data_IF_105216530566
#
_entry.id   IF_105216530566
#
_cell.length_a   1.000
_cell.length_b   1.000
_cell.length_c   1.000
_cell.angle_alpha   90.00
_cell.angle_beta   90.00
_cell.angle_gamma   90.00
#
_symmetry.space_group_name_H-M   'P 1'
#
loop_
_entity.id
_entity.type
_entity.pdbx_description
1 polymer ?
#
# COMPACT_ATOMS: atom_id res chain seq x y z
N UNK A 1 -21.79 9.31 -3.72
CA UNK A 1 -21.02 9.29 -2.01
C UNK A 1 -22.52 8.04 -1.61
N UNK A 2 -21.98 6.88 -1.58
CA UNK A 2 -22.47 5.55 -1.33
C UNK A 2 -22.60 5.64 -0.51
N UNK A 3 -21.44 5.58 0.60
CA UNK A 3 -21.66 5.63 2.36
C UNK A 3 -23.35 6.71 2.54
N UNK A 4 -22.92 7.56 2.62
CA UNK A 4 -24.17 8.43 2.42
C UNK A 4 -25.96 7.83 2.22
N UNK A 5 -25.64 7.50 1.22
CA UNK A 5 -26.74 6.69 0.47
C UNK A 5 -27.12 5.42 1.26
N UNK A 6 -26.45 4.72 1.87
CA UNK A 6 -26.67 4.12 2.68
C UNK A 6 -27.00 3.69 3.97
N UNK A 7 -26.27 5.09 4.63
CA UNK A 7 -26.49 5.13 6.25
C UNK A 7 -27.81 6.30 6.27
N UNK A 8 -28.49 6.79 5.02
CA UNK A 8 -29.42 7.63 5.21
C UNK A 8 -30.55 7.15 4.27
N UNK A 9 -30.35 6.11 3.69
CA UNK A 9 -31.45 5.21 2.69
C UNK A 9 -32.90 5.39 3.22
N UNK A 10 -32.88 5.18 4.79
CA UNK A 10 -34.18 4.78 5.72
C UNK A 10 -34.63 6.18 6.16
N UNK A 11 -34.01 7.35 6.17
CA UNK A 11 -34.41 8.59 6.71
C UNK A 11 -35.02 9.48 5.91
N UNK A 12 -36.13 9.68 6.44
CA UNK A 12 -37.38 10.75 6.02
C UNK A 12 -36.63 11.97 5.62
N UNK A 13 -35.90 12.16 5.37
CA UNK A 13 -34.69 13.91 5.29
C UNK A 13 -33.32 13.44 4.64
N UNK A 14 -33.16 12.44 4.22
CA UNK A 14 -32.03 11.44 3.97
C UNK A 14 -31.26 12.01 2.43
N UNK A 15 -32.42 12.16 1.47
CA UNK A 15 -32.26 13.00 0.28
C UNK A 15 -31.55 13.73 0.04
N UNK A 16 -32.47 14.87 1.44
CA UNK A 16 -32.05 16.77 1.16
C UNK A 16 -30.55 16.35 2.03
N UNK A 17 -30.31 15.83 3.02
CA UNK A 17 -29.04 15.35 3.74
C UNK A 17 -27.45 15.49 2.53
N UNK A 18 -28.18 14.26 2.20
CA UNK A 18 -27.01 13.65 0.77
C UNK A 18 -26.64 14.89 -0.43
N UNK A 19 -28.16 15.40 -0.81
CA UNK A 19 -27.74 16.50 -1.66
C UNK A 19 -27.35 17.52 -1.44
N UNK A 20 -27.28 18.29 0.12
CA UNK A 20 -26.63 19.33 0.69
C UNK A 20 -24.99 18.80 0.93
N UNK A 21 -24.82 17.75 1.31
CA UNK A 21 -23.12 17.26 1.53
C UNK A 21 -22.61 17.33 0.03
N UNK A 22 -23.40 16.25 -0.80
CA UNK A 22 -22.85 16.39 -2.21
C UNK A 22 -22.23 17.77 -2.36
N UNK A 23 -22.85 18.64 -2.12
CA UNK A 23 -22.77 20.30 -3.07
C UNK A 23 -21.50 20.84 -2.08
N UNK A 24 -21.52 20.09 -0.74
CA UNK A 24 -19.94 20.71 0.04
C UNK A 24 -18.66 20.09 -0.55
N UNK A 25 -18.32 21.02 -2.01
CA UNK A 25 -16.89 20.92 -2.37
C UNK A 25 -15.88 20.93 -0.95
N UNK A 26 -15.10 19.81 -0.79
CA UNK A 26 -13.88 20.06 0.22
C UNK A 26 -12.87 20.54 -0.45
N UNK A 27 -12.10 21.81 -0.39
CA UNK A 27 -11.18 22.34 -1.65
C UNK A 27 -10.51 21.43 -1.02
N UNK A 28 -9.71 21.49 -2.50
CA UNK A 28 -8.33 20.48 -2.41
C UNK A 28 -7.35 20.60 -1.43
N UNK A 29 -7.29 21.63 -0.68
CA UNK A 29 -5.99 21.87 0.24
C UNK A 29 -6.89 20.87 1.64
N UNK A 30 -8.25 20.99 1.81
CA UNK A 30 -8.75 19.66 3.02
C UNK A 30 -8.70 18.19 2.92
N UNK A 31 -8.79 18.28 1.19
CA UNK A 31 -8.55 16.74 1.30
C UNK A 31 -7.41 16.44 1.30
N UNK A 32 -6.19 17.25 0.80
CA UNK A 32 -4.64 17.12 1.08
C UNK A 32 -4.71 16.64 2.72
N UNK A 33 -5.09 18.13 3.06
CA UNK A 33 -4.74 18.07 4.89
C UNK A 33 -5.46 17.03 5.25
N UNK A 34 -6.54 16.03 4.88
CA UNK A 34 -6.78 14.86 5.61
C UNK A 34 -6.39 13.81 5.44
N UNK A 35 -5.70 13.44 3.92
CA UNK A 35 -4.73 12.15 3.56
C UNK A 35 -3.21 12.29 4.25
N UNK A 36 -2.65 13.50 4.58
CA UNK A 36 -1.48 13.80 5.15
C UNK A 36 -1.85 13.59 7.12
N UNK A 37 -3.23 13.94 7.21
CA UNK A 37 -3.64 13.63 8.79
C UNK A 37 -3.29 11.94 8.62
N UNK A 38 -4.36 11.37 8.00
CA UNK A 38 -4.20 9.62 7.55
C UNK A 38 -3.02 9.14 7.94
N UNK A 39 -1.94 9.18 6.72
CA UNK A 39 -0.61 9.00 6.34
C UNK A 39 0.08 8.57 7.55
N UNK A 40 0.18 10.36 8.30
CA UNK A 40 1.06 10.60 9.66
C UNK A 40 0.42 9.81 11.12
N UNK A 41 -1.06 9.30 11.05
CA UNK A 41 -1.40 8.33 11.87
C UNK A 41 -1.24 6.91 11.95
N UNK A 42 -1.11 6.44 10.66
CA UNK A 42 -0.82 5.01 9.88
C UNK A 42 0.78 5.14 10.03
N UNK A 43 1.58 6.15 9.80
CA UNK A 43 3.43 5.59 10.44
C UNK A 43 3.22 5.62 12.03
N UNK A 44 2.78 7.00 12.71
CA UNK A 44 2.35 6.47 14.60
C UNK A 44 2.41 5.04 14.61
N UNK A 45 1.03 4.62 14.52
CA UNK A 45 0.85 3.48 14.90
C UNK A 45 2.05 2.01 14.35
N UNK A 46 2.51 2.41 13.23
CA UNK A 46 3.55 1.71 13.02
C UNK A 46 4.87 1.51 13.45
N UNK A 47 5.36 2.95 13.89
CA UNK A 47 6.24 3.08 14.79
C UNK A 47 6.08 2.55 16.06
N UNK A 48 4.49 3.01 16.83
CA UNK A 48 4.38 1.95 17.98
C UNK A 48 4.52 0.41 18.19
N UNK A 49 4.19 0.07 16.97
CA UNK A 49 4.05 -1.87 16.83
C UNK A 49 5.53 -2.34 16.93
N UNK A 50 6.27 -1.28 15.79
CA UNK A 50 7.94 -1.89 15.89
C UNK A 50 8.19 -1.92 17.05
N UNK A 51 8.61 -0.62 17.97
CA UNK A 51 8.87 -0.36 19.50
C UNK A 51 8.70 -1.26 20.36
N UNK A 52 7.36 -2.03 19.93
CA UNK A 52 7.09 -3.07 21.09
C UNK A 52 7.72 -4.58 20.94
N UNK A 53 7.78 -4.53 19.67
CA UNK A 53 8.62 -5.61 19.11
C UNK A 53 10.28 -6.15 19.29
N UNK A 54 10.07 -7.05 20.67
CA UNK A 54 11.45 -7.05 21.10
C UNK A 54 12.44 -8.03 19.78
N UNK A 55 13.15 -7.22 18.69
CA UNK A 55 14.09 -7.87 17.17
C UNK A 55 15.22 -8.13 18.12
N UNK A 56 15.53 -9.16 18.16
CA UNK A 56 17.12 -9.48 17.56
C UNK A 56 17.23 -9.16 16.66
N UNK A 57 18.04 -8.20 16.03
CA UNK A 57 19.00 -8.88 14.52
C UNK A 57 20.02 -9.50 14.31
N UNK A 58 19.14 -10.70 14.19
CA UNK A 58 19.71 -11.82 13.91
C UNK A 58 19.45 -11.42 12.21
N UNK A 59 20.44 -11.34 11.25
CA UNK A 59 20.67 -11.63 10.30
C UNK A 59 20.70 -12.83 9.53
N UNK A 60 19.66 -13.58 9.90
CA UNK A 60 19.24 -14.94 8.88
C UNK A 60 18.79 -14.79 8.12
N UNK A 61 19.63 -14.47 6.74
CA UNK A 61 18.74 -14.72 5.64
C UNK A 61 17.88 -15.73 5.72
N UNK A 62 17.22 -15.46 4.22
CA UNK A 62 15.86 -16.76 4.13
C UNK A 62 17.04 -17.62 3.25
N UNK A 63 18.12 -17.64 2.64
CA UNK A 63 19.04 -18.58 2.56
C UNK A 63 19.60 -19.36 3.36
N UNK A 64 19.51 -19.51 4.67
CA UNK A 64 19.42 -20.44 5.96
C UNK A 64 20.54 -19.68 6.65
N UNK A 65 20.68 -20.83 7.44
CA UNK A 65 21.55 -21.19 8.78
C UNK A 65 22.93 -20.34 9.33
N UNK A 66 23.31 -19.70 8.38
CA UNK A 66 24.73 -19.41 8.22
C UNK A 66 24.52 -18.15 9.28
N UNK A 67 25.59 -18.34 9.96
CA UNK A 67 26.00 -17.09 10.80
C UNK A 67 27.23 -16.13 10.49
N UNK A 68 27.50 -15.75 8.95
CA UNK A 68 28.70 -15.78 8.35
C UNK A 68 29.10 -14.66 9.37
N UNK A 69 28.55 -13.51 9.68
CA UNK A 69 28.82 -12.36 10.09
C UNK A 69 29.08 -12.59 11.93
N UNK A 70 29.16 -13.68 12.57
CA UNK A 70 29.57 -13.90 13.98
C UNK A 70 30.38 -15.20 14.23
N UNK A 71 31.81 -15.31 13.94
CA UNK A 71 32.67 -16.18 13.55
C UNK A 71 32.98 -16.84 15.13
N UNK A 72 33.06 -16.36 16.09
CA UNK A 72 32.90 -16.68 17.50
C UNK A 72 31.69 -17.29 17.76
N UNK A 73 30.86 -16.87 17.17
CA UNK A 73 29.07 -17.99 17.71
C UNK A 73 29.68 -19.63 16.72
N UNK A 74 30.08 -19.10 15.51
CA UNK A 74 30.37 -20.77 14.75
C UNK A 74 30.58 -21.45 15.15
N UNK A 75 32.43 -20.89 16.08
CA UNK A 75 33.39 -22.05 16.76
C UNK A 75 32.23 -22.29 18.37
N UNK A 76 31.72 -21.45 18.85
CA UNK A 76 31.16 -22.37 20.07
C UNK A 76 30.11 -23.23 19.49
N UNK A 77 29.49 -23.13 18.46
CA UNK A 77 28.03 -24.00 18.05
C UNK A 77 29.11 -25.32 17.67
N UNK A 78 29.96 -25.24 16.53
CA UNK A 78 30.59 -26.29 16.26
C UNK A 78 31.15 -27.03 17.69
N UNK A 79 31.05 -26.54 18.62
CA UNK A 79 32.61 -27.30 19.51
C UNK A 79 31.28 -27.67 20.80
N UNK A 80 29.87 -27.59 20.29
CA UNK A 80 28.97 -27.68 21.64
C UNK A 80 27.89 -28.83 20.73
N UNK A 81 27.10 -29.78 20.63
CA UNK A 81 26.61 -30.02 19.78
C UNK A 81 24.75 -29.93 20.60
N UNK A 82 24.83 -29.36 22.00
CA UNK A 82 23.79 -29.31 22.36
C UNK A 82 23.30 -27.49 22.35
N UNK A 83 24.75 -26.85 22.66
CA UNK A 83 24.38 -25.62 22.03
C UNK A 83 23.64 -25.42 20.69
N UNK A 84 24.25 -25.86 19.76
CA UNK A 84 23.87 -25.78 18.75
C UNK A 84 22.30 -26.42 17.88
N UNK A 85 22.16 -27.88 19.00
CA UNK A 85 20.62 -28.17 19.11
C UNK A 85 19.69 -26.80 19.73
N UNK A 86 20.23 -26.19 20.48
CA UNK A 86 19.59 -25.37 21.10
C UNK A 86 19.29 -23.84 20.50
N UNK A 87 20.29 -23.27 19.35
CA UNK A 87 20.44 -22.61 18.83
C UNK A 87 19.45 -22.87 17.30
N UNK A 88 19.52 -23.91 16.94
CA UNK A 88 18.40 -24.79 15.47
C UNK A 88 17.40 -23.96 15.71
N UNK A 89 16.32 -24.52 16.78
CA UNK A 89 15.56 -24.61 17.81
C UNK A 89 15.08 -23.23 18.01
N UNK A 90 16.00 -21.97 18.59
CA UNK A 90 15.64 -20.73 18.49
C UNK A 90 15.82 -20.28 17.24
N UNK A 91 16.75 -20.06 16.00
CA UNK A 91 16.16 -19.68 14.87
C UNK A 91 14.99 -20.48 14.36
N UNK A 92 14.70 -21.64 14.69
CA UNK A 92 13.44 -22.21 13.61
C UNK A 92 11.94 -21.05 14.17
N UNK A 93 12.26 -20.86 15.50
CA UNK A 93 10.94 -19.77 16.43
C UNK A 93 11.05 -18.52 15.60
N UNK A 94 12.64 -18.23 15.33
CA UNK A 94 12.18 -16.90 15.15
C UNK A 94 12.13 -16.72 13.50
N UNK A 95 12.38 -17.79 12.56
CA UNK A 95 11.89 -17.90 10.96
C UNK A 95 10.29 -18.11 10.98
N UNK A 96 9.95 -18.99 11.80
CA UNK A 96 8.15 -18.98 11.59
C UNK A 96 7.63 -17.55 12.53
N UNK A 97 7.98 -16.87 13.04
CA UNK A 97 7.56 -15.34 13.74
C UNK A 97 7.63 -14.22 12.49
N UNK A 98 8.67 -14.75 11.47
CA UNK A 98 9.06 -13.78 10.47
C UNK A 98 7.92 -13.97 9.26
N UNK A 99 8.08 -15.17 9.02
CA UNK A 99 7.17 -15.52 8.04
C UNK A 99 5.63 -15.64 8.28
N UNK A 100 5.53 -15.71 9.69
CA UNK A 100 3.75 -15.31 9.97
C UNK A 100 3.84 -14.08 9.86
N UNK A 101 4.75 -12.99 10.39
CA UNK A 101 4.88 -11.65 9.91
C UNK A 101 4.04 -10.85 8.87
N UNK A 102 5.31 -11.59 7.86
CA UNK A 102 5.45 -11.40 6.31
C UNK A 102 3.57 -11.66 5.77
N UNK A 103 3.37 -13.07 6.60
CA UNK A 103 2.09 -13.33 5.76
C UNK A 103 0.68 -12.28 6.34
N UNK A 104 1.14 -11.76 7.76
CA UNK A 104 -0.01 -10.99 8.36
C UNK A 104 -0.42 -9.47 7.61
N UNK A 105 1.51 -9.56 6.49
CA UNK A 105 1.56 -8.04 6.24
C UNK A 105 1.21 -8.31 5.07
N UNK A 106 1.13 -9.19 4.55
CA UNK A 106 0.52 -9.82 3.11
C UNK A 106 -0.84 -9.94 2.93
N UNK A 107 -1.21 -10.35 3.95
CA UNK A 107 -2.47 -10.46 3.76
C UNK A 107 -3.73 -9.43 3.88
N UNK A 108 -2.84 -8.08 5.23
CA UNK A 108 -3.25 -7.00 5.60
C UNK A 108 -3.21 -6.15 4.56
N UNK A 109 -2.51 -6.05 3.63
CA UNK A 109 -2.48 -5.60 2.36
C UNK A 109 -2.19 -6.37 0.88
N UNK A 110 -3.21 -7.47 1.13
CA UNK A 110 -2.97 -8.06 -0.15
C UNK A 110 -4.44 -6.98 -1.60
N UNK A 111 -5.26 -6.19 -0.60
CA UNK A 111 -5.88 -5.35 -1.86
C UNK A 111 -4.93 -4.13 -2.32
N UNK A 112 -3.73 -3.94 -1.67
CA UNK A 112 -3.11 -2.95 -2.66
C UNK A 112 -2.24 -3.22 -4.07
N UNK A 113 -2.32 -4.51 -4.09
CA UNK A 113 -2.44 -5.46 -5.27
C UNK A 113 -3.58 -4.90 -6.37
N UNK A 114 -4.36 -4.95 -5.52
CA UNK A 114 -5.88 -4.76 -6.53
C UNK A 114 -5.93 -3.20 -6.95
N UNK A 115 -5.24 -2.05 -6.30
CA UNK A 115 -5.17 -0.83 -6.62
C UNK A 115 -4.19 -0.75 -7.57
N UNK A 116 -3.01 -1.24 -7.71
CA UNK A 116 -1.87 -1.07 -8.19
C UNK A 116 -2.26 -0.67 -9.77
N UNK A 117 -2.70 -1.06 -10.64
CA UNK A 117 -3.13 -0.54 -11.72
C UNK A 117 -4.23 0.67 -11.50
N UNK A 118 -5.00 0.81 -10.86
CA UNK A 118 -6.08 2.17 -10.77
C UNK A 118 -4.79 3.27 -10.37
N UNK A 119 -3.69 2.78 -9.49
CA UNK A 119 -3.04 3.73 -9.00
C UNK A 119 -2.06 4.25 -9.34
N UNK A 120 -1.70 3.36 -10.45
CA UNK A 120 -0.50 3.16 -12.05
C UNK A 120 -1.27 4.36 -12.83
N UNK A 121 -2.79 4.23 -13.42
CA UNK A 121 -3.65 5.28 -13.91
C UNK A 121 -3.51 6.63 -13.21
N UNK A 122 -3.83 6.60 -12.30
CA UNK A 122 -3.75 7.79 -11.10
C UNK A 122 -2.86 8.62 -11.42
N UNK A 123 -1.82 8.49 -11.40
CA UNK A 123 -0.63 8.83 -11.33
C UNK A 123 0.30 8.72 -12.70
N UNK A 124 -0.37 8.25 -13.39
CA UNK A 124 -0.05 8.85 -15.16
C UNK A 124 -1.01 8.38 -16.03
N UNK A 125 -2.23 9.38 -15.71
CA UNK A 125 -3.80 9.10 -16.46
C UNK A 125 -3.83 9.09 -18.20
N UNK A 126 -2.50 9.26 -18.84
CA UNK A 126 -1.85 9.44 -20.94
C UNK A 126 -1.58 8.16 -20.65
N UNK A 127 -1.03 7.16 -19.59
CA UNK A 127 -0.19 5.89 -20.01
C UNK A 127 -1.39 5.35 -20.83
N UNK A 128 -0.68 4.35 -22.28
CA UNK A 128 -1.89 3.26 -22.93
C UNK A 128 -1.83 2.35 -21.79
N UNK A 129 -3.39 2.22 -21.77
CA UNK A 129 -4.01 0.87 -21.03
C UNK A 129 -5.25 0.39 -21.70
N UNK A 130 -5.19 -0.66 -21.47
CA UNK A 130 -6.57 -1.32 -22.14
C UNK A 130 -7.94 -0.84 -21.20
N UNK A 131 -8.60 0.10 -21.99
CA UNK A 131 -9.37 0.99 -21.23
C UNK A 131 -10.80 0.26 -20.88
N UNK A 132 -11.52 -0.87 -21.36
CA UNK A 132 -12.52 -1.77 -20.74
C UNK A 132 -11.71 -2.04 -19.42
N UNK A 133 -10.40 -2.92 -19.71
CA UNK A 133 -9.74 -3.32 -18.70
C UNK A 133 -9.87 -2.80 -17.23
N UNK A 134 -9.55 -1.64 -17.45
CA UNK A 134 -9.06 -0.69 -16.56
C UNK A 134 -10.59 -0.01 -15.68
N UNK A 135 -11.00 0.12 -16.79
CA UNK A 135 -12.47 1.07 -16.20
C UNK A 135 -13.35 -0.30 -15.58
N UNK A 136 -13.11 -1.49 -16.20
CA UNK A 136 -14.07 -2.37 -15.16
C UNK A 136 -13.45 -2.86 -13.51
N UNK A 137 -11.86 -2.67 -13.35
CA UNK A 137 -11.21 -2.16 -12.34
C UNK A 137 -11.14 -1.71 -11.39
N UNK A 138 -11.50 -0.36 -11.97
CA UNK A 138 -11.68 0.54 -11.07
C UNK A 138 -13.56 0.64 -11.06
N UNK A 139 -14.67 0.54 -11.24
CA UNK A 139 -15.46 0.32 -11.31
C UNK A 139 -15.83 -1.20 -10.39
N UNK A 140 -15.36 -1.83 -10.26
CA UNK A 140 -14.88 -2.83 -9.33
C UNK A 140 -14.57 -2.51 -7.62
N UNK A 141 -13.58 -1.82 -8.03
CA UNK A 141 -12.72 -1.29 -6.86
C UNK A 141 -13.31 -0.11 -6.08
N UNK A 142 -14.29 0.78 -6.45
CA UNK A 142 -14.71 1.78 -6.01
C UNK A 142 -15.97 1.83 -6.58
N UNK A 143 -16.88 1.08 -7.22
CA UNK A 143 -18.50 0.39 -6.96
C UNK A 143 -19.04 1.63 -7.36
N UNK A 144 -18.25 2.02 -9.05
CA UNK A 144 -19.19 2.76 -9.81
C UNK A 144 -19.01 2.54 -10.95
N UNK A 145 -19.85 3.17 -12.14
CA UNK A 145 -20.78 2.47 -13.23
C UNK A 145 -19.33 2.68 -14.44
N UNK A 146 -19.00 1.26 -14.77
CA UNK A 146 -18.16 1.16 -15.39
C UNK A 146 -17.96 2.17 -17.09
N UNK A 147 -18.97 2.52 -17.74
CA UNK A 147 -19.40 3.13 -18.79
C UNK A 147 -18.81 4.43 -18.52
N UNK A 148 -19.82 5.31 -17.43
CA UNK A 148 -19.06 6.23 -16.99
C UNK A 148 -17.61 6.41 -17.09
N UNK A 149 -16.93 5.24 -16.50
CA UNK A 149 -15.36 5.68 -15.77
C UNK A 149 -14.96 5.39 -17.39
N UNK A 150 -15.33 4.90 -17.85
CA UNK A 150 -14.43 4.18 -19.55
C UNK A 150 -14.65 6.36 -20.19
N UNK A 151 -16.01 6.75 -20.11
CA UNK A 151 -16.27 8.03 -20.71
C UNK A 151 -14.81 8.73 -20.04
N UNK A 152 -14.63 9.00 -18.62
CA UNK A 152 -14.01 10.10 -17.61
C UNK A 152 -12.05 9.47 -18.35
N UNK A 153 -11.53 8.14 -18.33
CA UNK A 153 -10.46 7.84 -18.83
C UNK A 153 -10.64 8.08 -20.49
N UNK A 154 -11.33 8.51 -21.06
CA UNK A 154 -11.25 8.47 -22.49
C UNK A 154 -11.06 10.36 -22.27
N UNK A 155 -11.42 10.97 -21.70
CA UNK A 155 -12.06 12.32 -21.68
C UNK A 155 -10.11 13.03 -20.89
N UNK A 156 -9.86 12.18 -19.64
CA UNK A 156 -8.20 12.30 -19.56
C UNK A 156 -7.46 12.18 -20.35
N UNK A 157 -7.54 10.64 -20.92
CA UNK A 157 -6.39 10.84 -21.88
C UNK A 157 -6.24 11.92 -23.37
N UNK A 158 -7.49 12.60 -23.75
CA UNK A 158 -7.59 13.10 -24.82
C UNK A 158 -7.28 14.56 -24.18
N UNK A 159 -7.47 15.11 -23.51
CA UNK A 159 -6.95 16.21 -22.87
C UNK A 159 -5.27 16.68 -23.10
N UNK A 160 -5.34 17.80 -23.72
CA UNK A 160 -4.08 18.09 -24.56
C UNK A 160 -3.09 19.04 -23.26
N UNK A 161 -3.85 19.30 -22.27
CA UNK A 161 -3.41 20.39 -21.24
C UNK A 161 -2.22 19.26 -20.41
N UNK A 162 -2.92 17.50 -20.22
CA UNK A 162 -2.38 17.08 -19.43
C UNK A 162 -1.34 16.18 -19.85
N UNK A 163 -1.30 16.35 -21.34
CA UNK A 163 -0.66 15.30 -22.40
C UNK A 163 0.67 16.39 -22.16
N UNK A 164 0.79 17.70 -22.55
CA UNK A 164 1.77 18.24 -22.16
C UNK A 164 2.70 18.45 -20.75
N UNK A 165 1.96 18.27 -20.15
CA UNK A 165 2.84 18.49 -18.80
C UNK A 165 3.08 16.70 -17.87
N UNK A 166 2.60 16.07 -18.67
CA UNK A 166 3.27 14.33 -18.69
C UNK A 166 4.45 13.91 -18.46
N UNK A 167 4.87 14.90 -19.44
CA UNK A 167 7.04 14.49 -19.50
C UNK A 167 7.29 14.92 -18.07
N UNK A 168 7.05 16.06 -17.89
CA UNK A 168 7.71 16.92 -16.78
C UNK A 168 7.19 16.40 -14.86
N UNK A 169 5.66 16.00 -15.31
CA UNK A 169 5.47 15.02 -13.79
C UNK A 169 5.69 13.47 -13.93
N UNK A 170 6.15 12.93 -14.75
CA UNK A 170 6.96 11.40 -15.00
C UNK A 170 8.01 12.09 -14.31
N UNK A 171 8.95 12.82 -15.08
CA UNK A 171 10.22 13.08 -14.56
C UNK A 171 10.26 13.41 -12.98
N UNK A 172 9.41 14.23 -11.98
CA UNK A 172 9.20 14.49 -10.82
C UNK A 172 8.95 13.32 -10.14
N UNK A 173 8.25 12.12 -10.66
CA UNK A 173 7.33 11.37 -10.16
C UNK A 173 8.82 10.10 -10.29
N UNK A 174 9.30 10.09 -10.96
CA UNK A 174 10.62 9.19 -11.07
C UNK A 174 11.74 9.83 -9.85
N UNK A 175 11.75 11.03 -10.06
CA UNK A 175 12.85 11.44 -8.98
C UNK A 175 12.35 11.50 -7.78
N UNK A 176 10.88 11.25 -7.08
CA UNK A 176 10.75 11.32 -6.03
C UNK A 176 9.75 10.40 -5.58
N UNK A 177 9.60 9.34 -6.08
CA UNK A 177 8.58 8.32 -5.84
C UNK A 177 8.89 6.77 -5.69
N UNK A 178 9.74 6.58 -7.39
CA UNK A 178 10.49 5.42 -7.21
C UNK A 178 11.35 5.13 -6.05
N UNK A 179 12.33 5.98 -5.26
CA UNK A 179 12.93 5.31 -4.06
C UNK A 179 11.67 4.68 -3.09
N UNK A 180 10.67 4.96 -3.13
CA UNK A 180 9.48 4.97 -1.83
C UNK A 180 8.72 3.36 -2.04
N UNK A 181 8.97 2.97 -3.67
CA UNK A 181 8.36 1.58 -3.87
C UNK A 181 9.24 0.88 -3.88
N UNK A 182 10.67 1.07 -4.63
CA UNK A 182 11.30 -0.25 -4.54
C UNK A 182 12.08 -0.57 -3.32
N UNK A 183 12.03 0.42 -2.32
CA UNK A 183 12.30 0.03 -0.78
C UNK A 183 11.09 -0.68 -0.15
N UNK A 184 9.84 -1.07 -0.63
CA UNK A 184 8.83 -2.13 -0.35
C UNK A 184 8.57 -3.08 -0.99
N UNK A 185 9.43 -3.22 -1.77
CA UNK A 185 9.75 -4.61 -2.73
C UNK A 185 10.25 -5.27 -2.84
N UNK A 186 11.75 -5.07 -1.80
CA UNK A 186 13.01 -5.81 -1.39
C UNK A 186 12.88 -5.69 0.35
#
# INVERSE_FOLDING_TARGET
MVIANTVFSDEKNGSDVISTLSDVQLGASTIVRRVLAMSGNLTEQLDRDLAKCRWFSIQCDESGKKVLHFPSVQSVLHDNASASGAFDKAAEKYFQVINRLGQEFENRFCDFGQLEPCVSFISNPVMQVDLTCIAEQLSATFNVDAGQVEIEILTLQNDLHLKAHQKHAQQLLYESCLPFWFNLAL
#
